data_IF_065474641536
#
_entry.id   IF_065474641536
#
_cell.length_a   1.000
_cell.length_b   1.000
_cell.length_c   1.000
_cell.angle_alpha   90.00
_cell.angle_beta   90.00
_cell.angle_gamma   90.00
#
_symmetry.space_group_name_H-M   'P 1'
#
loop_
_entity.id
_entity.type
_entity.pdbx_description
1 polymer ?
#
# COMPACT_ATOMS: atom_id res chain seq x y z
N UNK A 1 -23.62 22.19 -25.21
CA UNK A 1 -23.47 21.63 -23.95
C UNK A 1 -24.85 21.59 -23.37
N UNK A 2 -24.88 19.85 -23.25
CA UNK A 2 -26.11 19.33 -22.99
C UNK A 2 -26.84 19.82 -21.79
N UNK A 3 -27.32 21.14 -21.18
CA UNK A 3 -28.15 21.75 -20.29
C UNK A 3 -27.64 21.44 -18.66
N UNK A 4 -26.74 20.72 -18.45
CA UNK A 4 -26.27 19.74 -17.32
C UNK A 4 -25.54 21.22 -16.21
N UNK A 5 -25.89 21.42 -15.16
CA UNK A 5 -25.51 22.20 -13.78
C UNK A 5 -24.22 21.61 -13.56
N UNK A 6 -23.17 22.95 -13.40
CA UNK A 6 -21.96 22.86 -13.25
C UNK A 6 -21.56 21.61 -12.18
N UNK A 7 -21.99 21.21 -11.40
CA UNK A 7 -21.91 20.83 -10.26
C UNK A 7 -22.18 18.93 -10.66
N UNK A 8 -23.01 18.90 -11.34
CA UNK A 8 -23.61 17.76 -12.04
C UNK A 8 -22.64 16.92 -12.55
N UNK A 9 -21.79 17.93 -13.70
CA UNK A 9 -21.06 17.28 -14.38
C UNK A 9 -19.70 16.91 -13.81
N UNK A 10 -18.97 17.77 -12.79
CA UNK A 10 -18.00 17.15 -11.63
C UNK A 10 -18.37 16.28 -10.80
N UNK A 11 -19.08 15.97 -10.26
CA UNK A 11 -19.47 14.63 -9.46
C UNK A 11 -19.82 13.64 -10.79
N UNK A 12 -20.17 13.63 -11.39
CA UNK A 12 -21.12 12.37 -12.46
C UNK A 12 -19.87 12.04 -13.37
N UNK A 13 -19.24 12.77 -13.48
CA UNK A 13 -18.45 12.64 -14.79
C UNK A 13 -17.12 12.76 -14.79
N UNK A 14 -16.52 13.89 -13.80
CA UNK A 14 -15.13 13.78 -13.68
C UNK A 14 -14.55 12.92 -12.73
N UNK A 15 -15.15 13.34 -11.72
CA UNK A 15 -15.03 12.23 -10.15
C UNK A 15 -15.02 10.64 -10.58
N UNK A 16 -15.90 10.33 -11.34
CA UNK A 16 -15.40 8.77 -11.52
C UNK A 16 -14.35 8.34 -12.47
N UNK A 17 -14.34 9.30 -13.57
CA UNK A 17 -13.15 9.36 -14.24
C UNK A 17 -11.91 9.06 -14.32
N UNK A 18 -11.71 10.33 -12.65
CA UNK A 18 -10.49 10.58 -12.41
C UNK A 18 -9.67 9.68 -11.08
N UNK A 19 -11.15 8.87 -10.61
CA UNK A 19 -10.88 7.90 -9.30
C UNK A 19 -10.01 6.74 -9.48
N UNK A 20 -9.70 6.12 -11.29
CA UNK A 20 -8.83 5.10 -11.36
C UNK A 20 -7.44 6.12 -10.97
N UNK A 21 -7.14 7.15 -11.20
CA UNK A 21 -5.83 7.81 -11.54
C UNK A 21 -5.49 8.18 -10.28
N UNK A 22 -6.47 8.23 -9.20
CA UNK A 22 -5.92 8.54 -7.76
C UNK A 22 -5.90 7.18 -7.16
N UNK A 23 -6.39 6.06 -7.40
CA UNK A 23 -6.21 4.66 -6.64
C UNK A 23 -4.91 4.39 -7.07
N UNK A 24 -4.00 4.61 -8.94
CA UNK A 24 -2.87 4.88 -9.06
C UNK A 24 -1.64 5.98 -8.31
N UNK A 25 -2.17 6.89 -7.84
CA UNK A 25 -1.28 7.55 -6.83
C UNK A 25 -1.40 7.04 -5.45
N UNK A 26 -2.32 6.47 -5.19
CA UNK A 26 -2.38 6.05 -3.92
C UNK A 26 -1.25 4.68 -3.61
N UNK A 27 -1.13 4.13 -4.66
CA UNK A 27 -0.06 2.88 -4.78
C UNK A 27 1.30 3.30 -4.69
N UNK A 28 1.49 4.60 -5.57
CA UNK A 28 2.78 5.14 -5.49
C UNK A 28 3.01 5.76 -3.93
N UNK A 29 1.78 6.18 -3.44
CA UNK A 29 2.04 6.64 -1.86
C UNK A 29 1.98 5.56 -1.20
N UNK A 30 1.58 4.59 -0.98
CA UNK A 30 1.58 3.29 -0.04
C UNK A 30 2.83 2.67 -0.44
N UNK A 31 3.71 2.40 -1.65
CA UNK A 31 4.96 2.03 -1.28
C UNK A 31 6.31 2.82 -1.06
N UNK A 32 5.69 4.49 -1.19
CA UNK A 32 6.82 5.27 -0.64
C UNK A 32 6.63 5.19 1.34
N UNK A 33 5.27 5.30 1.40
CA UNK A 33 5.03 4.96 3.10
C UNK A 33 5.61 3.61 3.92
N UNK A 34 5.44 2.62 3.01
CA UNK A 34 6.24 1.13 3.38
C UNK A 34 7.77 1.73 3.42
N UNK A 35 8.20 1.83 2.92
CA UNK A 35 9.62 1.96 2.88
C UNK A 35 9.92 2.73 3.66
N UNK A 36 9.36 4.43 4.11
CA UNK A 36 9.20 5.15 5.56
C UNK A 36 9.10 4.18 6.51
N UNK A 37 8.45 3.42 6.81
CA UNK A 37 7.88 2.94 8.15
C UNK A 37 9.02 1.33 7.88
N UNK A 38 9.59 1.13 6.90
CA UNK A 38 10.83 -0.10 7.20
C UNK A 38 12.19 0.60 7.97
N UNK A 39 12.10 1.81 7.44
CA UNK A 39 13.55 2.88 7.92
C UNK A 39 13.17 3.09 9.41
N UNK A 40 11.68 3.66 9.59
CA UNK A 40 11.29 3.91 10.89
C UNK A 40 11.85 2.70 12.13
N UNK A 41 11.42 1.58 11.75
CA UNK A 41 11.60 0.38 12.11
C UNK A 41 13.41 -0.17 12.70
N UNK A 42 13.95 0.43 11.48
CA UNK A 42 15.73 0.16 12.11
C UNK A 42 16.07 1.21 12.98
N UNK A 43 15.66 2.54 12.78
CA UNK A 43 15.84 3.08 13.47
C UNK A 43 15.22 3.84 14.69
N UNK A 44 13.99 3.49 15.05
CA UNK A 44 12.67 3.21 16.26
C UNK A 44 13.02 2.37 16.66
N UNK A 45 13.60 1.85 17.77
CA UNK A 45 13.26 0.23 17.94
C UNK A 45 12.42 0.83 18.99
N UNK A 46 10.66 0.52 18.48
CA UNK A 46 9.36 0.63 18.99
C UNK A 46 9.64 -0.31 20.54
N UNK A 47 9.14 0.39 21.12
CA UNK A 47 9.13 0.48 22.65
C UNK A 47 8.37 -1.07 23.44
N UNK A 48 7.61 -2.04 22.08
CA UNK A 48 7.30 -3.35 22.88
C UNK A 48 7.66 -4.47 22.10
N UNK A 49 9.16 -4.78 22.45
CA UNK A 49 10.28 -5.34 21.76
C UNK A 49 9.49 -6.60 20.89
N UNK A 50 10.24 -7.22 19.94
CA UNK A 50 10.19 -8.09 18.51
C UNK A 50 10.14 -7.46 17.13
N UNK A 51 10.72 -5.74 16.89
CA UNK A 51 10.60 -5.34 15.91
C UNK A 51 11.36 -6.36 14.50
N UNK A 52 10.71 -6.55 13.67
CA UNK A 52 11.59 -7.31 12.24
C UNK A 52 12.55 -6.77 12.47
N UNK A 53 12.76 -5.12 12.15
CA UNK A 53 14.29 -4.60 12.23
C UNK A 53 15.18 -5.00 12.84
N UNK A 54 15.06 -5.03 14.56
CA UNK A 54 15.98 -5.97 15.09
C UNK A 54 16.43 -7.43 15.11
N UNK A 55 15.21 -8.33 14.80
CA UNK A 55 15.41 -9.54 14.69
C UNK A 55 16.50 -9.71 13.73
N UNK A 56 16.13 -8.91 12.62
CA UNK A 56 17.65 -8.87 11.33
C UNK A 56 18.74 -8.22 11.42
N UNK A 57 18.91 -7.24 12.60
CA UNK A 57 19.77 -6.87 12.72
C UNK A 57 21.11 -7.62 13.76
N UNK A 58 20.36 -8.52 14.67
CA UNK A 58 20.36 -9.92 15.62
C UNK A 58 20.88 -10.47 15.09
N UNK A 59 20.53 -11.45 13.72
CA UNK A 59 20.29 -12.01 12.71
C UNK A 59 21.66 -11.52 11.92
N UNK A 60 22.31 -10.90 11.83
CA UNK A 60 23.54 -10.52 11.23
C UNK A 60 24.36 -10.17 12.29
N UNK A 61 23.78 -10.41 13.56
CA UNK A 61 25.00 -10.16 14.37
C UNK A 61 25.66 -11.33 14.79
N UNK A 62 25.11 -12.11 15.05
CA UNK A 62 25.02 -13.69 15.16
C UNK A 62 25.73 -14.10 14.06
N UNK A 63 25.78 -13.43 12.97
CA UNK A 63 25.94 -14.16 11.69
C UNK A 63 25.47 -15.57 11.04
N UNK A 64 24.18 -15.56 11.68
CA UNK A 64 22.56 -16.46 11.26
C UNK A 64 21.95 -16.33 10.28
N UNK A 65 22.82 -16.47 9.00
CA UNK A 65 21.77 -16.22 7.76
C UNK A 65 20.54 -16.21 7.72
N UNK A 66 20.38 -18.07 7.88
CA UNK A 66 19.29 -18.70 7.72
C UNK A 66 18.35 -17.47 8.64
N UNK A 67 18.47 -16.77 9.56
CA UNK A 67 17.21 -15.84 10.24
C UNK A 67 17.38 -14.89 9.68
N UNK A 68 18.38 -14.37 8.72
CA UNK A 68 18.38 -13.07 7.94
C UNK A 68 17.38 -13.04 6.81
N UNK A 69 17.28 -14.16 5.96
CA UNK A 69 16.41 -14.47 4.90
C UNK A 69 15.17 -14.69 5.10
N UNK A 70 14.86 -15.99 6.60
CA UNK A 70 13.52 -16.12 6.54
C UNK A 70 12.79 -13.78 7.47
N UNK A 71 13.35 -13.60 8.15
CA UNK A 71 13.10 -12.39 8.56
C UNK A 71 12.88 -11.88 6.79
N UNK A 72 13.68 -11.12 5.77
CA UNK A 72 13.29 -10.56 4.72
C UNK A 72 12.55 -11.13 3.78
N UNK A 73 12.06 -12.76 3.99
CA UNK A 73 10.60 -13.32 3.30
C UNK A 73 9.36 -12.86 3.93
N UNK A 74 9.33 -12.42 5.81
CA UNK A 74 8.53 -12.18 6.40
C UNK A 74 8.04 -10.75 6.01
N UNK A 75 9.17 -9.98 5.81
CA UNK A 75 9.10 -8.60 5.32
C UNK A 75 8.12 -8.67 4.26
N UNK A 76 8.64 -9.45 3.11
CA UNK A 76 7.94 -9.10 1.92
C UNK A 76 6.47 -9.93 1.77
N UNK A 77 6.37 -10.66 2.65
CA UNK A 77 4.83 -11.51 2.75
C UNK A 77 3.99 -10.41 2.86
N UNK A 78 4.17 -9.49 4.67
CA UNK A 78 3.99 -8.72 4.77
C UNK A 78 2.99 -7.40 4.31
N UNK A 79 4.31 -6.87 3.65
CA UNK A 79 3.90 -6.17 2.20
C UNK A 79 3.03 -6.24 1.00
N UNK A 80 3.56 -7.64 0.22
CA UNK A 80 2.28 -7.92 -0.38
C UNK A 80 1.10 -8.07 0.27
N UNK A 81 0.56 -8.64 1.44
CA UNK A 81 -0.40 -8.71 2.00
C UNK A 81 -0.84 -7.55 2.23
N UNK A 82 -0.11 -6.35 2.73
CA UNK A 82 -0.87 -5.15 2.98
C UNK A 82 -1.28 -4.34 1.58
N UNK A 83 -0.48 -4.05 0.77
CA UNK A 83 -0.54 -4.06 -0.19
C UNK A 83 -2.09 -4.85 -0.85
N UNK A 84 -1.91 -5.92 -0.70
CA UNK A 84 -3.33 -7.06 -1.65
C UNK A 84 -4.70 -6.04 -0.55
N UNK A 85 -4.48 -6.03 0.93
CA UNK A 85 -5.17 -5.51 1.62
C UNK A 85 -6.17 -4.22 1.40
N UNK A 86 -5.06 -3.62 1.15
CA UNK A 86 -5.50 -2.22 0.70
C UNK A 86 -5.98 -1.87 -0.65
N UNK A 87 -5.52 -2.76 -1.63
CA UNK A 87 -5.74 -2.45 -3.01
C UNK A 87 -7.33 -3.35 -2.87
N UNK A 88 -7.17 -4.63 -2.78
CA UNK A 88 -8.58 -5.32 -3.12
C UNK A 88 -9.92 -4.61 -2.16
N UNK A 89 -10.02 -3.98 -1.47
CA UNK A 89 -11.36 -3.22 -1.42
C UNK A 89 -11.41 -1.92 -2.68
N UNK A 90 -10.40 -1.30 -2.27
CA UNK A 90 -10.68 -0.27 -3.49
C UNK A 90 -10.99 -0.27 -4.97
N UNK A 91 -10.25 -1.89 -5.51
CA UNK A 91 -10.80 -2.10 -6.54
C UNK A 91 -12.24 -2.91 -6.62
N UNK A 92 -12.91 -3.40 -6.01
CA UNK A 92 -13.91 -4.09 -5.56
C UNK A 92 -14.93 -2.69 -5.75
N UNK A 93 -14.85 -2.04 -4.54
CA UNK A 93 -15.64 -0.66 -4.51
C UNK A 93 -15.34 0.15 -5.67
N UNK A 94 -14.77 0.38 -6.54
CA UNK A 94 -14.63 1.17 -7.76
C UNK A 94 -15.11 -0.08 -8.73
N UNK A 95 -14.88 -1.40 -8.60
CA UNK A 95 -16.10 -2.06 -9.87
C UNK A 95 -17.08 -1.87 -9.64
N UNK A 96 -17.60 -2.12 -8.35
CA UNK A 96 -19.00 -2.18 -7.83
C UNK A 96 -19.77 -0.85 -8.54
N UNK A 97 -19.01 0.40 -8.09
CA UNK A 97 -20.23 1.42 -8.28
C UNK A 97 -19.63 2.76 -9.59
N UNK A 98 -18.89 1.52 -10.27
CA UNK A 98 -18.83 2.15 -11.65
C UNK A 98 -18.78 1.29 -12.98
N UNK A 99 -18.51 0.27 -12.42
CA UNK A 99 -18.73 -0.78 -13.76
C UNK A 99 -17.84 -0.80 -15.01
N UNK A 100 -16.79 -0.01 -14.84
CA UNK A 100 -16.31 0.29 -16.08
C UNK A 100 -15.33 -1.10 -16.85
N UNK A 101 -16.69 -2.06 -16.96
CA UNK A 101 -16.18 -3.31 -18.02
C UNK A 101 -15.03 -2.72 -19.10
N UNK A 102 -13.84 -3.31 -19.39
CA UNK A 102 -12.95 -3.26 -20.20
C UNK A 102 -12.05 -1.90 -20.93
N UNK A 103 -11.39 -2.55 -20.90
CA UNK A 103 -10.53 -3.47 -22.23
C UNK A 103 -9.13 -3.70 -21.87
#
# INVERSE_FOLDING_TARGET
TMGSKRLHMWFKVILPAALPFIVSGMKQGWAFAWRSLMAAEIFVTILTGFGLGQLLHYGRELSAMDQVIAIMLVIVVIGLLADKIFFSPIETFLHRRWGTSQA
#
